data_IF_075718118693
#
_entry.id   IF_075718118693
#
_cell.length_a   1.000
_cell.length_b   1.000
_cell.length_c   1.000
_cell.angle_alpha   90.00
_cell.angle_beta   90.00
_cell.angle_gamma   90.00
#
_symmetry.space_group_name_H-M   'P 1'
#
loop_
_entity.id
_entity.type
_entity.pdbx_description
1 polymer ?
#
# COMPACT_ATOMS: atom_id res chain seq x y z
N UNK A 1 1.14 8.68 25.82
CA UNK A 1 2.17 8.74 24.81
C UNK A 1 2.44 9.43 23.25
N UNK A 2 2.71 10.20 23.02
CA UNK A 2 2.54 10.98 21.70
C UNK A 2 2.56 10.08 20.67
N UNK A 3 1.52 10.10 19.79
CA UNK A 3 1.82 9.36 18.29
C UNK A 3 2.51 9.40 17.59
N UNK A 4 4.26 10.18 17.55
CA UNK A 4 5.06 10.48 16.87
C UNK A 4 5.87 9.65 17.18
N UNK A 5 5.97 9.55 18.86
CA UNK A 5 6.65 8.50 19.78
C UNK A 5 6.58 6.93 19.44
N UNK A 6 4.82 6.66 19.18
CA UNK A 6 4.74 5.28 18.47
C UNK A 6 5.30 4.99 16.87
N UNK A 7 4.97 6.10 16.39
CA UNK A 7 5.60 5.79 14.38
C UNK A 7 6.85 5.80 14.81
N UNK A 8 8.08 6.37 15.56
CA UNK A 8 9.30 6.11 15.27
C UNK A 8 9.83 4.64 16.25
N UNK A 9 9.08 4.81 17.61
CA UNK A 9 9.59 3.05 17.82
C UNK A 9 8.68 1.94 17.05
N UNK A 10 7.81 1.91 15.87
CA UNK A 10 7.45 1.87 15.12
C UNK A 10 8.52 0.94 13.66
N UNK A 11 8.75 1.89 12.92
CA UNK A 11 9.81 2.21 12.39
C UNK A 11 11.48 1.75 12.51
N UNK A 12 11.48 1.64 14.25
CA UNK A 12 12.87 1.18 14.67
C UNK A 12 12.90 -0.21 14.64
N UNK A 13 11.61 -0.51 15.03
CA UNK A 13 11.55 -2.23 15.35
C UNK A 13 11.34 -2.88 13.89
N UNK A 14 10.69 -2.36 12.65
CA UNK A 14 11.05 -3.06 11.63
C UNK A 14 12.16 -2.75 11.18
N UNK A 15 13.26 -1.93 11.61
CA UNK A 15 14.38 -1.60 11.02
C UNK A 15 14.26 -0.48 9.74
N UNK A 16 13.44 0.39 9.92
CA UNK A 16 13.11 1.36 8.54
C UNK A 16 14.35 2.43 8.85
N UNK A 17 14.88 2.48 8.76
CA UNK A 17 16.39 3.81 8.75
C UNK A 17 15.93 4.97 7.58
N UNK A 18 16.97 5.92 7.66
CA UNK A 18 17.10 6.68 6.70
C UNK A 18 18.31 6.23 5.44
N UNK A 19 18.28 5.05 5.51
CA UNK A 19 18.85 4.17 4.26
C UNK A 19 17.48 3.85 3.46
N UNK A 20 16.94 3.03 4.17
CA UNK A 20 15.36 2.35 3.92
C UNK A 20 14.73 3.51 3.34
N UNK A 21 14.73 4.81 3.94
CA UNK A 21 13.87 5.57 3.73
C UNK A 21 13.83 6.02 2.12
N UNK A 22 15.22 6.24 1.87
CA UNK A 22 15.84 6.88 0.67
C UNK A 22 15.78 5.63 -0.49
N UNK A 23 15.68 4.34 -0.12
CA UNK A 23 15.12 3.55 -1.06
C UNK A 23 14.05 3.20 -1.79
N UNK A 24 13.10 3.57 -0.58
CA UNK A 24 11.37 3.30 -0.51
C UNK A 24 10.89 4.78 -1.82
N UNK A 25 11.92 5.97 -1.35
CA UNK A 25 11.99 6.50 -2.88
C UNK A 25 12.31 6.22 -4.04
N UNK A 26 13.32 5.20 -4.13
CA UNK A 26 13.87 4.82 -5.36
C UNK A 26 12.78 3.54 -6.02
N UNK A 27 12.25 3.10 -4.84
CA UNK A 27 10.76 2.17 -5.49
C UNK A 27 9.51 2.45 -5.92
N UNK A 28 9.48 4.03 -5.68
CA UNK A 28 8.11 4.30 -5.81
C UNK A 28 8.42 4.97 -7.80
N UNK A 29 9.75 5.27 -7.80
CA UNK A 29 9.83 6.34 -9.06
C UNK A 29 9.59 4.71 -10.11
N UNK A 30 9.92 3.48 -9.55
CA UNK A 30 9.64 2.35 -10.32
C UNK A 30 8.34 1.58 -10.70
N UNK A 31 7.91 1.65 -10.02
CA UNK A 31 6.19 1.33 -9.21
C UNK A 31 5.21 1.90 -9.81
N UNK A 32 5.51 3.95 -9.47
CA UNK A 32 4.42 4.59 -9.83
C UNK A 32 3.40 3.98 -11.02
N UNK A 33 4.26 4.14 -12.07
CA UNK A 33 4.05 4.16 -13.36
C UNK A 33 2.94 2.48 -14.01
N UNK A 34 3.00 1.41 -12.98
CA UNK A 34 2.28 0.27 -12.70
C UNK A 34 1.11 0.58 -11.85
N UNK A 35 1.57 1.67 -11.11
CA UNK A 35 -0.25 1.41 -10.04
C UNK A 35 -1.46 1.34 -10.32
N UNK A 36 -2.04 2.33 -11.79
CA UNK A 36 -2.81 2.30 -11.80
C UNK A 36 -3.50 1.22 -12.87
N UNK A 37 -2.39 0.09 -13.35
CA UNK A 37 -2.94 -1.26 -14.04
C UNK A 37 -2.87 -2.57 -12.86
N UNK A 38 -1.67 -2.18 -11.84
CA UNK A 38 -2.09 -3.20 -10.90
C UNK A 38 -3.33 -2.65 -9.81
N UNK A 39 -3.96 -1.66 -9.43
CA UNK A 39 -4.88 -1.13 -9.11
C UNK A 39 -6.28 -1.96 -10.05
N UNK A 40 -6.25 -1.60 -10.90
CA UNK A 40 -6.97 -2.50 -12.05
C UNK A 40 -7.65 -3.41 -11.82
N UNK A 41 -6.03 -4.41 -12.04
CA UNK A 41 -6.27 -6.05 -11.48
C UNK A 41 -6.90 -5.79 -10.33
N UNK A 42 -6.48 -5.49 -9.20
CA UNK A 42 -7.03 -5.62 -7.55
C UNK A 42 -8.82 -5.22 -7.59
N UNK A 43 -9.06 -4.45 -8.58
CA UNK A 43 -10.48 -4.30 -7.95
C UNK A 43 -11.42 -4.81 -8.86
N UNK A 44 -10.91 -5.93 -9.79
CA UNK A 44 -11.52 -7.00 -10.70
C UNK A 44 -11.24 -8.21 -10.16
N UNK A 45 -10.38 -8.31 -9.04
CA UNK A 45 -10.12 -9.37 -8.30
C UNK A 45 -11.07 -9.01 -7.34
N UNK A 46 -11.23 -8.47 -5.91
CA UNK A 46 -12.21 -7.71 -5.54
C UNK A 46 -13.95 -8.11 -6.14
N UNK A 47 -13.70 -7.67 -7.13
CA UNK A 47 -15.12 -7.82 -7.65
C UNK A 47 -15.79 -9.32 -8.32
N UNK A 48 -14.39 -9.55 -8.67
CA UNK A 48 -14.94 -11.24 -8.82
C UNK A 48 -14.92 -12.28 -7.89
N UNK A 49 -15.62 -11.79 -6.24
CA UNK A 49 -15.90 -12.28 -5.37
C UNK A 49 -16.98 -11.91 -4.81
N UNK A 50 -17.95 -12.25 -4.17
CA UNK A 50 -19.46 -12.05 -3.86
C UNK A 50 -19.36 -11.04 -2.56
N UNK A 51 -18.67 -11.61 -1.14
CA UNK A 51 -18.09 -11.29 0.07
C UNK A 51 -17.37 -10.43 -0.40
N UNK A 52 -16.19 -9.80 -0.78
CA UNK A 52 -15.55 -8.70 -1.17
C UNK A 52 -16.27 -7.60 -2.09
N UNK A 53 -17.11 -7.94 -3.29
CA UNK A 53 -17.50 -6.84 -3.87
C UNK A 53 -18.86 -6.38 -2.88
N UNK A 54 -19.49 -7.54 -2.17
CA UNK A 54 -20.14 -6.65 -1.69
C UNK A 54 -19.80 -5.49 -0.25
N UNK A 55 -18.39 -5.68 -0.10
CA UNK A 55 -17.62 -4.03 0.78
C UNK A 55 -17.52 -3.00 -0.25
N UNK A 56 -17.29 -3.33 -1.36
CA UNK A 56 -17.18 -2.34 -2.45
C UNK A 56 -18.63 -1.74 -2.53
N UNK A 57 -20.14 -2.08 -2.56
CA UNK A 57 -21.56 -1.89 -2.55
C UNK A 57 -21.63 -1.66 -4.39
N UNK A 58 -21.04 -0.87 -5.34
CA UNK A 58 -21.36 -0.33 -6.59
C UNK A 58 -19.93 -0.23 -7.31
N UNK A 59 -20.01 -0.78 -8.60
CA UNK A 59 -18.69 -0.46 -9.50
C UNK A 59 -18.71 1.19 -9.44
N UNK A 60 -19.98 1.94 -9.41
CA UNK A 60 -19.23 3.26 -9.60
C UNK A 60 -18.41 3.73 -8.67
N UNK A 61 -18.40 3.53 -7.38
CA UNK A 61 -17.36 3.53 -6.50
C UNK A 61 -15.84 3.41 -6.78
N UNK A 62 -15.70 2.37 -7.47
CA UNK A 62 -14.22 2.15 -8.10
C UNK A 62 -13.09 3.29 -8.16
N UNK A 63 -13.31 4.24 -9.40
CA UNK A 63 -12.71 5.21 -9.51
C UNK A 63 -12.33 6.03 -8.22
N UNK A 64 -12.96 5.93 -7.30
CA UNK A 64 -12.60 7.18 -5.87
C UNK A 64 -11.63 5.93 -5.37
N UNK A 65 -12.08 5.02 -5.21
CA UNK A 65 -11.34 3.88 -4.08
C UNK A 65 -10.25 3.38 -4.93
N UNK A 66 -10.24 3.07 -6.20
CA UNK A 66 -8.65 3.08 -6.80
C UNK A 66 -7.79 4.45 -6.85
N UNK A 67 -8.60 6.10 -6.95
CA UNK A 67 -7.13 6.91 -6.49
C UNK A 67 -6.82 7.22 -4.97
N UNK A 68 -8.16 6.86 -3.75
CA UNK A 68 -7.58 6.88 -2.64
C UNK A 68 -6.23 5.85 -2.71
N UNK A 69 -6.30 4.59 -2.93
CA UNK A 69 -5.89 3.42 -2.83
C UNK A 69 -4.56 3.91 -3.41
N UNK A 70 -3.94 4.17 -4.21
CA UNK A 70 -2.75 5.27 -5.27
C UNK A 70 -2.42 5.96 -4.17
N UNK A 71 -2.87 7.08 -3.93
CA UNK A 71 -2.47 7.80 -2.77
C UNK A 71 -1.54 7.27 -1.42
N UNK A 72 -2.41 6.21 -0.97
CA UNK A 72 -1.77 5.40 -0.25
C UNK A 72 -0.71 4.87 -0.27
N UNK A 73 -0.65 4.28 -1.66
CA UNK A 73 0.71 3.78 -1.65
C UNK A 73 2.05 4.75 -2.49
N UNK A 74 1.28 5.78 -2.90
CA UNK A 74 2.39 7.37 -2.24
C UNK A 74 3.08 7.22 -1.55
N UNK A 75 1.73 7.66 -0.54
CA UNK A 75 2.67 7.95 0.47
C UNK A 75 3.13 6.89 1.14
N UNK A 76 3.23 5.59 1.33
CA UNK A 76 3.87 4.64 2.04
C UNK A 76 5.23 4.83 1.63
N UNK A 77 5.33 4.82 0.13
CA UNK A 77 6.08 4.84 -0.78
C UNK A 77 7.55 5.70 -0.79
N UNK A 78 6.56 6.87 -0.02
CA UNK A 78 7.41 7.57 -0.07
C UNK A 78 8.40 8.29 0.80
N UNK A 79 8.64 7.22 1.31
CA UNK A 79 9.85 7.35 2.64
C UNK A 79 9.37 8.26 4.10
N UNK A 80 7.82 9.11 3.95
CA UNK A 80 7.56 9.76 4.90
C UNK A 80 6.44 9.84 5.96
N UNK A 81 7.20 9.26 7.42
CA UNK A 81 5.92 8.68 8.18
C UNK A 81 5.85 9.54 9.11
N UNK A 82 5.68 10.90 8.80
CA UNK A 82 4.84 11.79 9.95
C UNK A 82 3.50 11.74 9.92
N UNK A 83 3.38 13.05 10.40
CA UNK A 83 1.61 13.49 11.31
C UNK A 83 0.77 13.18 9.42
N UNK A 84 0.80 13.19 8.83
CA UNK A 84 0.48 13.44 7.77
C UNK A 84 -0.20 12.04 6.99
N UNK A 85 1.13 10.98 7.20
CA UNK A 85 1.12 9.53 6.66
C UNK A 85 0.14 8.99 8.41
N UNK A 86 -0.24 9.39 9.15
CA UNK A 86 -0.57 8.47 10.59
C UNK A 86 -1.79 9.22 10.32
N UNK A 87 -2.74 9.95 10.18
CA UNK A 87 -3.96 10.75 9.72
C UNK A 87 -4.69 9.71 8.72
N UNK A 88 -3.37 9.35 7.24
CA UNK A 88 -4.50 8.76 6.43
C UNK A 88 -4.24 7.43 6.62
N UNK A 89 -3.35 7.24 7.15
CA UNK A 89 -3.55 5.77 7.43
C UNK A 89 -4.74 5.04 8.85
N UNK A 90 -5.03 5.88 9.85
CA UNK A 90 -6.17 6.32 10.65
C UNK A 90 -7.29 6.11 9.88
N UNK A 91 -7.23 6.58 9.01
CA UNK A 91 -9.12 7.37 8.52
C UNK A 91 -9.17 5.96 7.39
N UNK A 92 -8.01 5.28 7.00
CA UNK A 92 -8.37 4.53 6.05
C UNK A 92 -8.45 3.22 7.07
N UNK A 93 -7.87 2.73 7.81
CA UNK A 93 -8.13 1.93 9.37
C UNK A 93 -9.92 2.02 9.71
N UNK A 94 -10.19 3.31 9.97
CA UNK A 94 -11.42 3.91 10.46
C UNK A 94 -12.72 3.01 8.87
N UNK A 95 -12.48 3.57 7.87
CA UNK A 95 -13.28 3.31 6.97
C UNK A 95 -13.50 1.55 6.80
N UNK A 96 -12.28 1.00 6.89
CA UNK A 96 -12.32 -0.39 6.84
C UNK A 96 -13.24 -0.90 7.80
N UNK A 97 -13.26 -0.37 9.32
CA UNK A 97 -13.65 -0.79 10.56
C UNK A 97 -15.23 -0.94 10.34
N UNK A 98 -15.68 0.46 9.77
CA UNK A 98 -17.02 1.01 9.47
C UNK A 98 -17.81 -0.01 8.38
N UNK A 99 -17.48 -0.60 6.71
CA UNK A 99 -17.47 -1.46 6.33
C UNK A 99 -17.90 -2.77 6.95
N UNK A 100 -17.34 -3.20 7.96
CA UNK A 100 -17.20 -4.43 8.38
C UNK A 100 -16.00 -5.60 7.65
N UNK A 101 -14.81 -4.44 7.26
CA UNK A 101 -14.17 -6.19 6.54
C UNK A 101 -13.26 -6.33 7.02
N UNK A 102 -13.61 -7.85 7.51
CA UNK A 102 -12.71 -8.74 7.50
C UNK A 102 -11.61 -8.66 7.41
N UNK A 103 -10.51 -9.14 8.44
CA UNK A 103 -9.34 -9.00 8.61
C UNK A 103 -8.06 -10.02 7.51
N UNK A 104 -9.00 -11.10 7.63
CA UNK A 104 -8.89 -11.94 6.36
C UNK A 104 -8.63 -11.03 5.00
N UNK A 105 -9.70 -10.63 4.51
CA UNK A 105 -9.77 -9.71 3.62
C UNK A 105 -8.84 -8.69 2.89
N UNK A 106 -8.77 -7.99 4.43
CA UNK A 106 -7.47 -6.64 4.05
C UNK A 106 -6.01 -7.41 4.27
N UNK A 107 -5.52 -8.45 4.53
CA UNK A 107 -4.66 -9.03 4.44
C UNK A 107 -4.39 -9.44 3.26
N UNK A 108 -5.04 -10.33 2.85
CA UNK A 108 -5.60 -10.63 1.47
C UNK A 108 -5.15 -9.48 -0.03
N UNK A 109 -6.04 -8.53 0.58
CA UNK A 109 -5.40 -7.48 -0.18
C UNK A 109 -4.14 -6.66 -0.17
N UNK A 110 -3.68 -6.54 0.88
CA UNK A 110 -2.56 -5.84 0.61
C UNK A 110 -1.40 -7.16 0.28
N UNK A 111 -1.42 -8.50 0.31
CA UNK A 111 -0.92 -9.77 -0.49
C UNK A 111 -0.75 -9.47 -2.02
N UNK A 112 -1.76 -9.37 -2.11
CA UNK A 112 -2.30 -9.07 -4.23
C UNK A 112 -1.65 -8.35 -4.74
N UNK A 113 -1.68 -6.83 -3.68
CA UNK A 113 -0.97 -5.52 -4.27
C UNK A 113 0.33 -5.30 -4.29
N UNK A 114 1.01 -6.13 -2.80
CA UNK A 114 2.67 -6.08 -2.63
C UNK A 114 3.31 -7.01 -3.70
N UNK A 115 2.75 -8.41 -4.19
CA UNK A 115 3.24 -9.27 -4.30
C UNK A 115 3.13 -8.56 -6.21
N UNK A 116 2.55 -7.99 -6.58
CA UNK A 116 2.46 -7.24 -8.08
C UNK A 116 3.96 -5.71 -8.28
N UNK A 117 3.44 -5.42 -6.98
CA UNK A 117 4.59 -4.35 -7.09
C UNK A 117 6.22 -4.71 -6.52
N UNK A 118 6.06 -6.23 -5.57
CA UNK A 118 7.10 -7.23 -6.63
C UNK A 118 8.06 -7.57 -7.65
N UNK A 119 6.91 -7.90 -7.63
CA UNK A 119 7.44 -8.44 -9.63
C UNK A 119 7.80 -7.37 -10.14
N UNK A 120 7.46 -6.04 -10.76
CA UNK A 120 7.08 -5.34 -10.58
C UNK A 120 8.63 -4.68 -10.83
N UNK A 121 9.29 -4.53 -9.27
CA UNK A 121 10.73 -3.90 -8.83
C UNK A 121 11.93 -5.19 -9.16
N UNK A 122 11.54 -6.79 -9.27
CA UNK A 122 12.25 -7.72 -9.25
C UNK A 122 12.60 -7.43 -10.65
N UNK A 123 11.84 -7.13 -11.86
CA UNK A 123 11.71 -6.62 -13.50
C UNK A 123 13.21 -5.72 -13.40
N UNK A 124 12.33 -4.97 -12.77
CA UNK A 124 13.26 -3.44 -12.41
C UNK A 124 14.99 -3.48 -12.07
N UNK A 125 15.12 -4.30 -11.53
CA UNK A 125 16.30 -4.30 -10.61
C UNK A 125 16.93 -6.11 -10.92
N UNK A 126 16.54 -6.83 -11.60
CA UNK A 126 17.35 -7.76 -11.92
C UNK A 126 18.55 -7.74 -13.33
N UNK A 127 18.98 -6.18 -13.27
CA UNK A 127 20.23 -5.83 -13.74
C UNK A 127 21.30 -5.41 -12.55
N UNK A 128 20.89 -5.17 -11.98
CA UNK A 128 21.45 -4.95 -10.32
C UNK A 128 21.13 -5.15 -8.97
N UNK A 129 21.36 -6.65 -9.06
CA UNK A 129 21.73 -7.47 -7.97
C UNK A 129 21.89 -6.99 -6.96
N UNK A 130 22.84 -5.99 -6.42
CA UNK A 130 23.15 -5.38 -5.55
C UNK A 130 22.21 -5.05 -4.58
N UNK A 131 21.00 -4.33 -5.17
CA UNK A 131 19.94 -3.87 -5.13
C UNK A 131 18.27 -4.59 -4.18
N UNK A 132 18.76 -5.85 -4.93
CA UNK A 132 17.65 -6.99 -4.66
C UNK A 132 17.55 -6.98 -2.96
N UNK A 133 18.43 -6.87 -2.52
CA UNK A 133 18.64 -7.62 -1.31
C UNK A 133 18.29 -6.72 -0.18
N UNK A 134 18.16 -5.74 -0.29
CA UNK A 134 18.16 -4.12 0.23
C UNK A 134 16.23 -3.99 0.41
#
# INVERSE_FOLDING_TARGET
MNRNQDIEGRLSFLGIDAEKRALLKEVLKIVDPHLDTILDDFYKWIMAREETAAVIGSPGRIPALKNAQAEHWRGLLSGEFGEAYTKRAQAIGGAHHRVGLEPRWYIAGYSFALSRLIAKLNAAYRKKPDLLDK
#
